data_IF_914554661095
#
_entry.id   IF_914554661095
#
_cell.length_a   1.000
_cell.length_b   1.000
_cell.length_c   1.000
_cell.angle_alpha   90.00
_cell.angle_beta   90.00
_cell.angle_gamma   90.00
#
_symmetry.space_group_name_H-M   'P 1'
#
loop_
_entity.id
_entity.type
_entity.pdbx_description
1 polymer ?
#
# COMPACT_ATOMS: atom_id res chain seq x y z
N UNK A 1 -57.09 0.61 -13.72
CA UNK A 1 -56.60 1.28 -12.30
C UNK A 1 -54.97 0.64 -12.24
N UNK A 2 -54.12 1.42 -12.84
CA UNK A 2 -52.70 1.28 -13.11
C UNK A 2 -52.84 0.54 -11.43
N UNK A 3 -51.91 -0.95 -11.36
CA UNK A 3 -51.41 -0.86 -9.83
C UNK A 3 -50.10 -0.27 -10.08
N UNK A 4 -49.63 0.34 -9.15
CA UNK A 4 -48.11 0.85 -9.01
C UNK A 4 -47.11 -0.14 -8.32
N UNK A 5 -46.33 -0.44 -9.15
CA UNK A 5 -45.21 -1.60 -8.79
C UNK A 5 -44.40 -0.88 -8.02
N UNK A 6 -44.49 -1.80 -6.76
CA UNK A 6 -43.45 -0.99 -5.43
C UNK A 6 -42.10 -1.07 -5.91
N UNK A 7 -41.10 -0.02 -5.69
CA UNK A 7 -39.46 0.05 -6.33
C UNK A 7 -38.87 -1.30 -5.90
N UNK A 8 -39.23 -1.54 -4.45
CA UNK A 8 -38.97 -3.14 -3.69
C UNK A 8 -38.87 -3.93 -4.78
N UNK A 9 -39.64 -4.64 -5.41
CA UNK A 9 -39.84 -5.55 -6.26
C UNK A 9 -39.79 -5.18 -8.02
N UNK A 10 -39.17 -3.94 -8.54
CA UNK A 10 -38.30 -4.02 -8.88
C UNK A 10 -36.86 -4.04 -9.04
N UNK A 11 -36.38 -4.17 -8.16
CA UNK A 11 -35.13 -3.91 -7.59
C UNK A 11 -35.01 -5.46 -7.23
N UNK A 12 -35.68 -6.20 -6.61
CA UNK A 12 -35.97 -7.57 -6.52
C UNK A 12 -35.19 -8.40 -7.49
N UNK A 13 -35.93 -7.82 -9.06
CA UNK A 13 -35.56 -8.57 -10.53
C UNK A 13 -34.04 -8.47 -10.67
N UNK A 14 -33.64 -10.14 -11.14
CA UNK A 14 -32.68 -10.07 -11.60
C UNK A 14 -32.34 -8.64 -13.33
N UNK A 15 -31.00 -8.24 -12.85
CA UNK A 15 -30.49 -6.84 -13.95
C UNK A 15 -30.53 -7.75 -15.02
N UNK A 16 -31.37 -7.19 -15.98
CA UNK A 16 -31.41 -8.24 -17.40
C UNK A 16 -30.35 -7.28 -18.17
N UNK A 17 -29.85 -7.98 -18.67
CA UNK A 17 -28.27 -7.65 -19.65
C UNK A 17 -29.06 -6.97 -20.52
N UNK A 18 -28.26 -5.80 -21.00
CA UNK A 18 -28.41 -4.82 -22.28
C UNK A 18 -28.63 -6.23 -23.68
N UNK A 19 -30.06 -6.09 -24.53
CA UNK A 19 -29.92 -7.02 -25.77
C UNK A 19 -28.30 -6.41 -26.65
N UNK A 20 -27.61 -5.76 -26.23
CA UNK A 20 -26.11 -5.38 -27.34
C UNK A 20 -25.32 -5.81 -26.59
N UNK A 21 -25.11 -6.14 -25.21
CA UNK A 21 -24.23 -7.22 -24.35
C UNK A 21 -23.82 -8.66 -24.67
N UNK A 22 -22.53 -8.39 -25.75
CA UNK A 22 -22.04 -9.63 -25.66
C UNK A 22 -20.95 -9.73 -24.43
N UNK A 23 -21.04 -11.28 -23.54
CA UNK A 23 -20.11 -11.39 -22.82
C UNK A 23 -18.78 -11.32 -23.74
N UNK A 24 -17.71 -10.73 -22.71
CA UNK A 24 -16.40 -10.65 -23.25
C UNK A 24 -15.76 -12.00 -22.64
N UNK A 25 -15.99 -13.03 -23.03
CA UNK A 25 -15.37 -14.16 -22.83
C UNK A 25 -14.10 -14.15 -23.16
N UNK A 26 -13.15 -13.94 -22.53
CA UNK A 26 -11.63 -14.11 -22.23
C UNK A 26 -11.71 -15.39 -21.47
N UNK A 27 -12.10 -16.34 -22.67
CA UNK A 27 -11.29 -17.62 -22.58
C UNK A 27 -10.92 -17.64 -23.36
N UNK A 28 -9.44 -18.00 -23.66
CA UNK A 28 -8.01 -18.08 -24.27
C UNK A 28 -8.49 -19.88 -25.15
N UNK A 29 -9.49 -19.68 -25.38
CA UNK A 29 -9.41 -21.72 -26.43
C UNK A 29 -10.65 -20.96 -27.25
N UNK A 30 -10.59 -20.53 -28.47
CA UNK A 30 -11.67 -20.59 -29.47
C UNK A 30 -12.27 -21.76 -30.03
N UNK A 31 -13.11 -22.42 -29.45
CA UNK A 31 -13.61 -23.85 -29.91
C UNK A 31 -14.43 -23.63 -31.56
N UNK A 32 -15.40 -22.40 -31.29
CA UNK A 32 -15.98 -22.38 -31.88
C UNK A 32 -16.13 -21.55 -33.53
N UNK A 33 -14.99 -20.66 -33.53
CA UNK A 33 -14.75 -19.79 -34.03
C UNK A 33 -13.09 -19.65 -35.04
N UNK A 34 -12.87 -19.51 -36.23
CA UNK A 34 -11.14 -19.13 -36.40
C UNK A 34 -10.98 -17.93 -35.98
N UNK A 35 -9.43 -17.70 -35.18
CA UNK A 35 -8.77 -16.21 -34.88
C UNK A 35 -9.62 -15.33 -35.98
N UNK A 36 -9.50 -14.12 -36.00
CA UNK A 36 -9.10 -12.95 -36.65
C UNK A 36 -8.22 -13.28 -37.94
N UNK A 37 -7.80 -13.63 -38.40
CA UNK A 37 -6.49 -13.82 -39.52
C UNK A 37 -6.23 -12.28 -39.73
N UNK A 38 -4.43 -12.28 -39.71
CA UNK A 38 -3.78 -11.48 -40.15
C UNK A 38 -3.98 -10.64 -41.05
N UNK A 39 -3.89 -9.34 -41.26
CA UNK A 39 -4.12 -8.89 -42.98
C UNK A 39 -2.91 -8.93 -44.26
N UNK A 40 -3.12 -8.67 -44.97
CA UNK A 40 -2.18 -9.18 -46.13
C UNK A 40 -0.66 -8.82 -45.42
N UNK A 41 -0.47 -8.21 -44.82
CA UNK A 41 1.08 -7.35 -44.03
C UNK A 41 1.21 -8.13 -42.52
N UNK A 42 0.59 -8.99 -42.57
CA UNK A 42 1.49 -9.81 -41.38
C UNK A 42 0.66 -9.80 -39.90
N UNK A 43 0.16 -8.45 -40.03
CA UNK A 43 -0.14 -7.65 -38.32
C UNK A 43 -1.85 -7.75 -38.59
N UNK A 44 -2.48 -8.18 -36.99
CA UNK A 44 -4.30 -7.34 -37.09
C UNK A 44 -4.18 -6.02 -36.82
N UNK A 45 -5.03 -5.56 -38.31
CA UNK A 45 -5.70 -4.66 -38.02
C UNK A 45 -6.57 -4.21 -36.77
N UNK A 46 -5.82 -3.14 -36.06
CA UNK A 46 -6.83 -2.55 -34.97
C UNK A 46 -7.84 -1.47 -35.51
N UNK A 47 -8.75 -2.29 -35.68
CA UNK A 47 -10.24 -1.47 -35.81
C UNK A 47 -10.18 -1.01 -34.77
N UNK A 48 -10.32 0.67 -34.96
CA UNK A 48 -10.72 1.89 -33.16
C UNK A 48 -12.28 1.34 -34.09
N UNK A 49 -12.58 1.14 -32.84
CA UNK A 49 -14.59 1.09 -32.57
C UNK A 49 -15.02 2.49 -32.36
N UNK A 50 -16.18 3.28 -32.94
CA UNK A 50 -16.26 4.58 -32.43
C UNK A 50 -16.12 4.84 -30.80
N UNK A 51 -16.95 3.63 -30.45
CA UNK A 51 -16.91 4.04 -28.68
C UNK A 51 -15.29 3.98 -27.97
N UNK A 52 -14.40 3.17 -28.80
CA UNK A 52 -13.24 3.25 -28.41
C UNK A 52 -12.06 4.59 -28.55
N UNK A 53 -12.69 5.15 -30.13
CA UNK A 53 -12.38 6.62 -30.15
C UNK A 53 -12.82 7.27 -29.48
N UNK A 54 -13.94 7.67 -28.97
CA UNK A 54 -14.64 8.15 -27.50
C UNK A 54 -14.06 8.24 -26.70
N UNK A 55 -13.94 6.91 -25.79
CA UNK A 55 -12.66 6.98 -24.73
C UNK A 55 -11.69 7.33 -24.80
N UNK A 56 -10.91 7.64 -26.01
CA UNK A 56 -9.53 7.80 -26.43
C UNK A 56 -9.50 9.41 -26.16
N UNK A 57 -10.47 10.25 -26.36
CA UNK A 57 -11.14 11.07 -26.22
C UNK A 57 -10.80 12.07 -24.69
N UNK A 58 -9.75 12.94 -24.24
CA UNK A 58 -10.01 13.29 -23.09
C UNK A 58 -11.24 13.44 -22.56
N UNK A 59 -11.74 13.93 -21.11
CA UNK A 59 -12.27 14.34 -20.91
C UNK A 59 -12.35 15.31 -20.88
N UNK A 60 -13.99 16.37 -21.32
CA UNK A 60 -14.16 17.24 -20.79
C UNK A 60 -13.71 18.00 -20.09
N UNK A 61 -12.89 19.09 -18.92
CA UNK A 61 -13.17 19.98 -17.93
C UNK A 61 -14.67 20.70 -17.60
N UNK A 62 -15.27 20.13 -16.74
CA UNK A 62 -16.65 20.76 -16.26
C UNK A 62 -16.39 22.50 -16.47
N UNK A 63 -17.40 23.09 -17.32
CA UNK A 63 -16.89 24.55 -17.71
C UNK A 63 -17.62 25.17 -16.55
N UNK A 64 -18.12 24.64 -15.09
CA UNK A 64 -18.23 25.21 -14.09
C UNK A 64 -17.47 25.45 -13.23
N UNK A 65 -15.91 24.95 -13.27
CA UNK A 65 -14.95 24.34 -12.94
C UNK A 65 -13.74 25.54 -12.73
N UNK A 66 -14.67 26.31 -11.54
CA UNK A 66 -13.46 27.68 -11.14
C UNK A 66 -12.39 27.42 -10.61
N UNK A 67 -10.94 27.53 -11.09
CA UNK A 67 -9.93 27.30 -10.98
C UNK A 67 -9.14 27.82 -9.45
N UNK A 68 -9.98 29.16 -9.27
CA UNK A 68 -9.86 30.02 -8.39
C UNK A 68 -11.03 29.74 -7.25
N UNK A 69 -11.71 28.73 -6.93
CA UNK A 69 -12.98 29.26 -5.51
C UNK A 69 -12.27 30.16 -4.55
N UNK A 70 -12.59 31.74 -4.76
CA UNK A 70 -12.19 32.82 -3.84
C UNK A 70 -12.49 31.82 -2.14
N UNK A 71 -10.93 31.41 -1.58
CA UNK A 71 -11.34 31.16 -0.42
C UNK A 71 -12.01 32.24 0.42
N UNK A 72 -12.59 31.86 1.39
CA UNK A 72 -13.38 32.77 2.30
C UNK A 72 -12.78 33.33 3.07
N UNK A 73 -12.15 34.85 2.77
CA UNK A 73 -11.38 35.85 2.67
C UNK A 73 -12.69 36.59 4.02
N UNK A 74 -11.85 36.26 5.60
CA UNK A 74 -12.78 36.53 6.45
C UNK A 74 -12.20 37.79 6.79
N UNK A 75 -13.30 38.64 6.92
CA UNK A 75 -12.69 40.08 7.60
C UNK A 75 -11.92 40.17 8.40
N UNK A 76 -10.95 40.26 8.70
CA UNK A 76 -9.86 40.39 10.07
C UNK A 76 -10.73 41.67 10.91
N UNK A 77 -11.01 41.47 12.15
CA UNK A 77 -11.26 42.36 13.09
C UNK A 77 -10.16 43.63 13.33
N UNK A 78 -10.59 44.61 13.12
CA UNK A 78 -9.65 46.12 13.31
C UNK A 78 -8.69 45.43 14.64
N UNK A 79 -9.00 45.27 15.29
CA UNK A 79 -8.36 44.73 16.92
C UNK A 79 -7.35 43.81 16.52
N UNK A 80 -7.65 42.94 15.66
CA UNK A 80 -6.67 41.66 15.21
C UNK A 80 -5.89 42.84 14.22
N UNK A 81 -5.56 43.44 13.90
CA UNK A 81 -4.88 44.15 12.46
C UNK A 81 -3.78 45.28 13.58
N UNK A 82 -4.25 45.53 14.55
CA UNK A 82 -3.91 46.57 15.60
C UNK A 82 -2.97 45.70 16.70
N UNK A 83 -3.02 44.65 17.10
CA UNK A 83 -2.60 43.14 17.70
C UNK A 83 -0.96 43.46 17.93
N UNK A 84 -0.47 43.95 18.90
CA UNK A 84 0.96 43.76 18.82
C UNK A 84 1.62 42.08 19.45
N UNK A 85 2.71 41.71 18.94
CA UNK A 85 3.17 40.94 19.45
C UNK A 85 3.35 40.42 20.91
N UNK A 86 3.22 39.45 21.75
CA UNK A 86 3.82 39.60 23.27
C UNK A 86 5.04 39.58 22.86
N UNK A 87 5.72 39.83 23.93
CA UNK A 87 7.23 39.79 23.77
C UNK A 87 7.80 37.93 23.83
N UNK A 88 7.47 37.03 24.50
CA UNK A 88 6.89 35.65 24.04
C UNK A 88 7.08 35.09 23.12
N UNK A 89 5.88 35.66 22.19
CA UNK A 89 5.99 35.66 20.81
C UNK A 89 6.95 36.05 19.62
N UNK A 90 7.66 37.19 19.92
CA UNK A 90 8.82 37.88 19.41
C UNK A 90 10.17 36.81 19.46
N UNK A 91 9.95 36.76 21.12
CA UNK A 91 11.20 35.43 21.47
C UNK A 91 11.08 33.66 20.27
N UNK A 92 9.93 34.11 20.67
CA UNK A 92 9.89 32.51 19.59
C UNK A 92 9.63 32.48 17.92
N UNK A 93 9.56 33.74 17.78
CA UNK A 93 9.87 34.06 16.06
C UNK A 93 11.31 34.85 15.47
N UNK A 94 11.76 34.26 16.33
CA UNK A 94 13.43 34.03 16.54
C UNK A 94 13.59 32.75 16.14
N UNK A 95 14.79 32.47 14.92
CA UNK A 95 14.78 31.73 14.57
C UNK A 95 15.97 30.79 15.85
N UNK A 96 16.08 29.75 15.89
CA UNK A 96 17.05 28.81 16.77
C UNK A 96 18.33 29.08 16.57
N UNK A 97 18.99 29.23 17.35
CA UNK A 97 20.24 29.29 16.88
C UNK A 97 21.12 28.18 17.74
N UNK A 98 21.05 27.29 16.85
CA UNK A 98 21.85 25.95 16.78
C UNK A 98 23.22 26.21 17.06
N UNK A 99 24.04 26.70 17.80
CA UNK A 99 25.31 26.60 17.87
C UNK A 99 26.07 24.94 18.02
N UNK A 100 25.47 23.99 17.61
CA UNK A 100 25.86 22.43 18.03
C UNK A 100 26.16 22.09 16.73
N UNK A 101 25.38 22.11 14.96
CA UNK A 101 25.59 21.26 14.45
C UNK A 101 26.60 22.13 13.48
N UNK A 102 28.04 21.84 13.66
CA UNK A 102 28.97 21.76 12.61
C UNK A 102 27.94 20.72 11.37
N UNK A 103 27.52 20.72 10.43
CA UNK A 103 27.74 19.87 9.14
C UNK A 103 28.74 18.98 9.07
N UNK A 104 28.55 17.84 9.39
CA UNK A 104 30.32 16.98 9.28
C UNK A 104 30.84 17.53 8.02
N UNK A 105 29.65 17.54 6.52
CA UNK A 105 29.83 17.62 5.71
C UNK A 105 29.72 18.90 5.01
N UNK A 106 30.12 19.51 3.69
CA UNK A 106 29.68 20.79 3.19
C UNK A 106 28.68 20.31 1.94
N UNK A 107 27.60 21.27 1.89
CA UNK A 107 26.38 20.73 0.92
C UNK A 107 26.92 20.73 -0.39
N UNK A 108 27.97 21.14 -0.74
CA UNK A 108 28.52 20.77 -2.36
C UNK A 108 29.65 19.42 -2.10
N UNK A 109 29.76 18.95 -2.98
CA UNK A 109 31.29 17.82 -2.77
C UNK A 109 32.13 18.67 -3.91
N UNK A 110 33.27 19.00 -3.00
CA UNK A 110 34.40 19.38 -4.17
C UNK A 110 35.22 18.49 -4.56
N UNK A 111 34.90 18.54 -5.88
CA UNK A 111 35.56 18.07 -7.05
C UNK A 111 36.95 18.28 -6.51
N UNK A 112 38.01 17.42 -6.80
CA UNK A 112 39.29 17.95 -6.74
C UNK A 112 39.69 18.15 -8.08
N UNK A 113 40.95 18.68 -8.65
CA UNK A 113 41.51 19.46 -10.03
C UNK A 113 41.70 17.72 -10.54
N UNK A 114 42.48 17.20 -10.34
CA UNK A 114 42.92 15.69 -10.93
C UNK A 114 41.93 15.16 -11.65
N UNK A 115 40.52 15.30 -10.53
CA UNK A 115 39.35 14.52 -11.09
C UNK A 115 38.55 15.29 -12.52
N UNK A 116 38.53 16.29 -12.14
CA UNK A 116 38.45 17.52 -13.52
C UNK A 116 39.05 17.28 -14.78
N UNK A 117 40.15 17.07 -14.66
CA UNK A 117 40.96 16.72 -15.55
C UNK A 117 41.72 15.62 -16.06
N UNK A 118 41.02 14.53 -15.25
CA UNK A 118 41.04 13.34 -15.63
C UNK A 118 40.43 12.61 -17.47
N UNK A 119 41.25 12.17 -17.82
CA UNK A 119 40.91 11.86 -19.15
C UNK A 119 40.56 10.26 -19.32
N UNK A 120 39.40 9.98 -20.29
CA UNK A 120 38.73 8.98 -20.43
C UNK A 120 39.73 7.79 -20.70
N UNK A 121 39.85 6.32 -19.83
CA UNK A 121 40.27 5.24 -20.17
C UNK A 121 39.33 4.43 -21.39
N UNK A 122 39.90 3.67 -22.04
CA UNK A 122 39.68 3.07 -23.07
C UNK A 122 38.55 1.88 -22.54
N UNK A 123 38.43 1.74 -21.63
CA UNK A 123 37.54 0.79 -21.19
C UNK A 123 36.30 1.15 -20.78
N UNK A 124 36.30 2.54 -20.01
CA UNK A 124 35.37 3.97 -19.95
C UNK A 124 34.75 4.13 -21.05
N UNK A 125 35.56 4.36 -21.78
CA UNK A 125 34.90 4.49 -23.17
C UNK A 125 34.13 3.59 -23.99
N UNK A 126 34.91 2.59 -23.64
CA UNK A 126 33.87 1.08 -24.24
C UNK A 126 32.78 0.36 -23.52
N UNK A 127 32.68 1.00 -21.71
CA UNK A 127 31.37 0.77 -21.13
C UNK A 127 30.37 2.06 -21.37
N UNK A 128 30.81 3.11 -22.00
CA UNK A 128 30.02 4.28 -21.86
C UNK A 128 29.07 4.24 -23.39
N UNK A 129 30.03 3.36 -24.35
CA UNK A 129 29.12 2.94 -25.46
C UNK A 129 27.56 2.00 -24.93
N UNK A 130 26.46 2.89 -25.77
CA UNK A 130 25.01 1.97 -25.41
C UNK A 130 25.56 0.51 -26.32
N UNK A 131 25.08 -0.58 -25.27
CA UNK A 131 24.99 -1.67 -25.22
C UNK A 131 23.52 -1.87 -26.79
N UNK A 132 24.59 -2.67 -27.51
CA UNK A 132 22.91 -2.78 -28.81
C UNK A 132 22.18 -3.77 -27.96
N UNK A 133 21.16 -4.23 -28.36
CA UNK A 133 20.18 -5.25 -28.05
C UNK A 133 20.82 -6.82 -28.61
N UNK A 134 21.38 -6.68 -29.96
CA UNK A 134 21.66 -7.68 -30.41
C UNK A 134 23.44 -8.34 -29.23
N UNK A 135 23.76 -7.73 -29.20
CA UNK A 135 25.25 -7.84 -28.93
C UNK A 135 24.98 -8.73 -27.49
N UNK A 136 23.90 -8.55 -26.45
CA UNK A 136 23.28 -8.79 -25.57
C UNK A 136 22.83 -10.29 -25.08
N UNK A 137 22.09 -10.30 -26.62
CA UNK A 137 21.00 -11.20 -27.07
C UNK A 137 21.17 -11.35 -28.64
N UNK A 138 22.39 -12.42 -28.77
CA UNK A 138 22.39 -13.44 -30.08
C UNK A 138 21.20 -14.21 -30.58
N UNK A 139 19.95 -13.57 -29.85
CA UNK A 139 19.27 -14.77 -30.16
C UNK A 139 18.04 -14.27 -31.35
N UNK A 140 17.85 -15.21 -32.06
CA UNK A 140 16.54 -15.18 -32.85
C UNK A 140 15.05 -15.44 -31.62
N UNK A 141 14.12 -14.65 -31.63
CA UNK A 141 13.56 -14.26 -30.94
C UNK A 141 12.46 -15.55 -31.52
N UNK A 142 12.13 -16.45 -30.75
CA UNK A 142 10.67 -17.42 -31.18
C UNK A 142 9.68 -16.90 -30.91
N UNK A 143 8.34 -17.14 -31.86
CA UNK A 143 6.82 -16.89 -31.66
C UNK A 143 6.46 -16.18 -30.02
N UNK A 144 7.22 -17.65 -28.77
CA UNK A 144 6.90 -17.93 -28.11
C UNK A 144 7.77 -17.08 -26.65
N UNK A 145 8.66 -16.26 -27.64
CA UNK A 145 9.79 -15.61 -26.59
C UNK A 145 10.61 -16.58 -25.78
N UNK A 146 10.87 -17.87 -25.90
CA UNK A 146 11.82 -18.68 -25.83
C UNK A 146 13.55 -18.07 -26.62
N UNK A 147 14.51 -18.18 -25.65
CA UNK A 147 15.48 -17.51 -25.96
C UNK A 147 16.27 -19.37 -26.41
N UNK A 148 16.01 -19.20 -27.56
CA UNK A 148 17.32 -21.11 -27.95
C UNK A 148 18.22 -20.55 -28.32
N UNK A 149 19.39 -21.86 -28.13
CA UNK A 149 19.51 -23.09 -26.75
C UNK A 149 19.57 -22.70 -25.78
N UNK A 150 20.39 -23.23 -24.89
CA UNK A 150 20.99 -23.69 -24.00
C UNK A 150 21.97 -24.32 -24.20
N UNK A 151 23.17 -22.51 -23.83
CA UNK A 151 24.34 -23.53 -24.47
C UNK A 151 24.89 -25.11 -24.07
N UNK A 152 25.81 -25.74 -24.94
CA UNK A 152 26.33 -26.75 -25.03
C UNK A 152 26.88 -27.02 -23.40
N UNK A 153 27.90 -25.96 -23.09
CA UNK A 153 28.48 -26.10 -21.98
C UNK A 153 27.52 -25.91 -20.95
N UNK A 154 26.60 -25.30 -20.71
CA UNK A 154 25.37 -25.53 -20.02
C UNK A 154 24.80 -27.04 -19.79
N UNK A 155 24.46 -27.76 -21.17
CA UNK A 155 23.80 -28.80 -21.11
C UNK A 155 24.54 -29.77 -20.64
N UNK A 156 25.97 -29.85 -20.32
CA UNK A 156 26.99 -30.97 -19.79
C UNK A 156 27.38 -30.40 -18.61
N UNK A 157 26.83 -29.21 -18.21
CA UNK A 157 27.41 -28.83 -16.75
C UNK A 157 26.78 -29.43 -15.53
N UNK A 158 27.59 -30.23 -14.82
CA UNK A 158 27.45 -31.12 -14.02
C UNK A 158 27.51 -29.86 -12.85
N UNK A 159 26.41 -30.99 -11.70
CA UNK A 159 26.37 -29.62 -10.27
C UNK A 159 27.54 -29.55 -9.63
N UNK A 160 28.19 -28.96 -8.98
CA UNK A 160 29.27 -28.71 -8.15
C UNK A 160 28.52 -29.34 -6.76
N UNK A 161 29.65 -29.89 -5.80
CA UNK A 161 29.25 -30.59 -4.45
C UNK A 161 28.66 -29.44 -3.61
N UNK A 162 29.36 -27.85 -3.82
CA UNK A 162 28.79 -26.81 -3.01
C UNK A 162 27.52 -26.89 -3.89
N UNK A 163 26.71 -26.50 -4.76
CA UNK A 163 25.72 -26.26 -5.01
C UNK A 163 24.51 -27.45 -4.94
N UNK A 164 25.22 -29.10 -4.70
CA UNK A 164 24.76 -30.14 -3.87
C UNK A 164 24.36 -30.02 -2.65
N UNK A 165 25.17 -28.95 -2.11
CA UNK A 165 24.96 -28.88 -0.44
C UNK A 165 23.76 -27.88 -0.18
N UNK A 166 23.78 -26.79 -0.63
CA UNK A 166 23.55 -25.62 -0.80
C UNK A 166 21.50 -26.28 -1.19
N UNK A 167 21.26 -27.14 -2.35
CA UNK A 167 20.25 -27.57 -2.80
C UNK A 167 19.85 -28.52 -1.32
N UNK A 168 20.07 -28.54 -0.41
CA UNK A 168 19.98 -29.59 0.83
C UNK A 168 19.16 -28.43 1.41
N UNK A 169 17.90 -28.83 1.72
CA UNK A 169 16.53 -27.83 2.53
C UNK A 169 17.41 -28.10 3.90
N UNK A 170 17.62 -26.63 4.40
CA UNK A 170 17.84 -26.17 6.01
C UNK A 170 16.76 -27.43 6.85
N UNK A 171 17.72 -27.87 7.86
CA UNK A 171 17.38 -28.51 8.97
C UNK A 171 16.33 -27.82 9.98
N UNK A 172 15.42 -27.92 10.45
CA UNK A 172 14.14 -27.39 10.91
C UNK A 172 14.87 -27.14 12.50
N UNK A 173 14.75 -26.11 13.84
CA UNK A 173 15.03 -26.07 14.67
C UNK A 173 14.74 -27.16 15.84
N UNK A 174 15.03 -27.29 16.46
CA UNK A 174 14.95 -28.59 17.68
C UNK A 174 13.61 -28.41 18.36
N UNK A 175 12.92 -27.31 17.86
CA UNK A 175 11.98 -27.27 18.58
C UNK A 175 10.89 -26.47 17.57
N UNK A 176 11.12 -26.58 17.04
CA UNK A 176 10.25 -26.59 15.09
C UNK A 176 9.16 -27.52 15.33
N UNK A 177 7.74 -27.12 15.52
CA UNK A 177 6.42 -27.86 15.99
C UNK A 177 5.42 -27.30 14.85
N UNK A 178 5.44 -28.30 13.68
CA UNK A 178 4.84 -28.32 12.18
C UNK A 178 3.61 -27.37 12.56
N UNK A 179 2.68 -26.72 11.34
CA UNK A 179 1.18 -25.88 11.80
C UNK A 179 0.31 -26.83 12.11
N UNK A 180 -0.25 -26.85 13.43
CA UNK A 180 -1.27 -27.69 13.89
C UNK A 180 -2.16 -27.48 12.62
N UNK A 181 -3.24 -28.86 12.59
CA UNK A 181 -3.93 -29.23 11.13
C UNK A 181 -5.08 -28.22 11.43
N UNK A 182 -5.97 -28.05 10.20
CA UNK A 182 -6.96 -26.96 10.40
C UNK A 182 -7.82 -27.69 10.94
N UNK A 183 -8.25 -29.04 11.42
CA UNK A 183 -9.04 -29.94 12.04
C UNK A 183 -8.27 -30.09 13.15
N UNK A 184 -7.78 -29.89 14.65
CA UNK A 184 -7.55 -30.32 15.75
C UNK A 184 -9.26 -30.81 16.50
N UNK A 185 -8.92 -31.82 16.53
CA UNK A 185 -9.89 -32.08 17.92
C UNK A 185 -10.35 -31.62 18.70
N UNK A 186 -11.73 -31.41 18.77
CA UNK A 186 -12.03 -30.34 20.85
C UNK A 186 -11.94 -31.23 21.41
N UNK A 187 -11.71 -31.51 23.13
CA UNK A 187 -11.77 -31.86 23.95
C UNK A 187 -12.82 -32.11 24.30
N UNK A 188 -13.16 -33.34 25.25
CA UNK A 188 -14.60 -33.67 25.11
C UNK A 188 -15.24 -32.95 26.53
N UNK A 189 -13.82 -32.31 27.23
CA UNK A 189 -14.44 -31.48 27.89
C UNK A 189 -14.57 -29.72 27.95
N UNK A 190 -13.92 -29.79 26.83
CA UNK A 190 -14.28 -28.37 25.87
C UNK A 190 -15.92 -28.43 25.62
N UNK A 191 -16.07 -29.23 25.11
CA UNK A 191 -17.44 -30.04 24.44
C UNK A 191 -18.49 -29.95 25.41
N UNK A 192 -18.50 -30.69 26.57
CA UNK A 192 -19.28 -30.29 27.49
C UNK A 192 -19.21 -29.35 28.75
N UNK A 193 -18.34 -28.09 28.48
CA UNK A 193 -18.22 -27.09 29.28
C UNK A 193 -19.29 -26.32 29.35
N UNK A 194 -19.80 -26.53 30.51
CA UNK A 194 -21.14 -25.57 30.83
C UNK A 194 -19.96 -23.62 31.26
N UNK A 195 -21.08 -22.42 30.52
CA UNK A 195 -20.64 -21.22 30.91
C UNK A 195 -20.72 -20.97 32.27
N UNK A 196 -20.13 -20.35 32.65
CA UNK A 196 -20.05 -20.23 34.07
C UNK A 196 -21.03 -18.88 34.44
N UNK A 197 -22.17 -18.97 35.73
CA UNK A 197 -23.09 -17.94 35.94
C UNK A 197 -23.00 -16.49 35.60
N UNK A 198 -21.94 -16.08 35.78
CA UNK A 198 -21.49 -14.79 35.29
C UNK A 198 -21.47 -14.67 33.75
N UNK A 199 -21.20 -15.48 33.00
CA UNK A 199 -20.67 -15.49 31.67
C UNK A 199 -22.42 -15.68 31.07
N UNK A 200 -23.35 -16.10 31.33
CA UNK A 200 -24.50 -16.48 31.60
C UNK A 200 -25.54 -15.49 31.50
N UNK A 201 -24.88 -14.41 32.49
CA UNK A 201 -25.70 -12.92 32.99
C UNK A 201 -24.88 -12.14 31.77
N UNK A 202 -23.79 -12.23 31.52
CA UNK A 202 -22.96 -11.24 30.45
C UNK A 202 -23.40 -11.63 29.10
N UNK A 203 -24.12 -12.74 28.73
CA UNK A 203 -24.67 -13.06 27.59
C UNK A 203 -26.44 -12.74 27.23
N UNK A 204 -26.76 -12.03 28.26
CA UNK A 204 -28.01 -12.22 28.32
C UNK A 204 -28.49 -10.27 27.65
N UNK A 205 -28.41 -10.17 26.29
CA UNK A 205 -28.75 -8.57 25.89
C UNK A 205 -29.44 -7.99 26.51
N UNK A 206 -28.43 -6.72 27.00
CA UNK A 206 -29.18 -5.95 27.73
C UNK A 206 -30.67 -5.27 26.94
N UNK A 207 -31.68 -5.20 27.61
CA UNK A 207 -33.09 -4.65 27.24
C UNK A 207 -33.01 -3.65 26.57
N UNK A 208 -33.96 -3.07 25.58
CA UNK A 208 -34.18 -1.80 25.18
C UNK A 208 -34.26 -0.40 26.00
N UNK A 209 -35.22 -1.01 27.36
CA UNK A 209 -35.28 0.09 28.49
C UNK A 209 -34.47 0.07 28.98
N UNK A 210 -33.07 -0.39 28.85
CA UNK A 210 -32.15 0.14 30.18
C UNK A 210 -31.03 0.67 28.88
N UNK A 211 -31.41 0.76 27.20
CA UNK A 211 -30.41 1.50 26.70
C UNK A 211 -30.79 3.20 27.33
N UNK A 212 -29.84 3.74 27.56
CA UNK A 212 -30.24 5.61 28.11
C UNK A 212 -30.12 6.38 26.64
N UNK A 213 -31.23 6.17 26.05
CA UNK A 213 -30.84 6.92 24.34
C UNK A 213 -30.25 8.40 24.60
N UNK A 214 -30.68 8.54 25.81
CA UNK A 214 -29.83 10.34 26.20
C UNK A 214 -28.49 10.43 26.23
N UNK A 215 -27.61 9.63 25.46
CA UNK A 215 -26.45 9.33 25.72
C UNK A 215 -25.72 10.65 24.60
N UNK A 216 -25.71 11.83 25.73
CA UNK A 216 -24.94 12.77 25.07
C UNK A 216 -22.97 12.40 25.06
N UNK A 217 -22.12 12.04 23.70
CA UNK A 217 -20.72 11.55 23.80
C UNK A 217 -20.14 12.62 24.43
N UNK A 218 -20.38 13.69 24.05
CA UNK A 218 -19.69 14.74 24.33
C UNK A 218 -19.87 15.21 26.18
N UNK A 219 -20.48 14.67 26.99
CA UNK A 219 -20.65 14.63 28.34
C UNK A 219 -20.37 13.62 29.34
N UNK A 220 -19.09 14.28 30.27
CA UNK A 220 -17.69 13.07 30.89
C UNK A 220 -18.97 12.92 31.64
N UNK A 221 -19.05 11.62 32.46
CA UNK A 221 -19.35 11.16 33.05
C UNK A 221 -19.11 11.63 34.56
N UNK A 222 -20.10 11.57 35.85
CA UNK A 222 -19.61 11.98 36.67
C UNK A 222 -18.41 10.90 37.29
N UNK A 223 -18.85 9.97 37.26
CA UNK A 223 -17.78 8.79 37.40
C UNK A 223 -16.53 8.80 37.03
N UNK A 224 -16.25 9.14 35.74
CA UNK A 224 -15.23 9.64 34.78
C UNK A 224 -14.71 10.91 35.45
N UNK A 225 -15.46 11.97 35.69
CA UNK A 225 -14.69 13.23 36.68
C UNK A 225 -14.46 12.76 37.94
N UNK A 226 -14.69 11.58 38.42
CA UNK A 226 -14.32 11.50 39.97
C UNK A 226 -13.21 10.63 39.78
N UNK A 227 -12.92 9.71 38.95
CA UNK A 227 -11.88 8.87 38.70
C UNK A 227 -10.47 9.36 38.72
N UNK A 228 -9.66 8.51 39.68
CA UNK A 228 -8.59 8.68 40.09
C UNK A 228 -8.02 8.13 39.60
N UNK A 229 -6.21 7.95 39.06
CA UNK A 229 -5.40 7.00 38.44
C UNK A 229 -5.41 5.94 39.49
N UNK A 230 -5.22 4.69 38.96
CA UNK A 230 -4.70 3.47 39.91
C UNK A 230 -3.25 3.50 40.37
N UNK A 231 -3.02 2.55 41.72
CA UNK A 231 -1.54 3.02 41.75
C UNK A 231 -0.58 2.24 40.98
N UNK A 232 -1.30 1.64 39.95
CA UNK A 232 -0.49 0.95 39.18
C UNK A 232 -0.34 1.79 37.82
N UNK A 233 -0.72 2.56 37.29
CA UNK A 233 -1.12 3.68 36.18
C UNK A 233 -0.30 5.08 36.60
N UNK A 234 -0.52 5.05 38.09
CA UNK A 234 1.12 6.10 38.39
C UNK A 234 1.81 5.26 38.28
N UNK A 235 2.68 4.41 38.80
CA UNK A 235 3.93 3.89 38.70
C UNK A 235 4.49 3.88 37.14
N UNK A 236 2.88 3.49 36.39
CA UNK A 236 3.27 3.42 34.87
C UNK A 236 3.81 4.94 34.13
N UNK A 237 3.20 5.81 34.95
CA UNK A 237 3.09 6.86 34.84
C UNK A 237 4.79 7.79 35.06
N UNK A 238 5.54 6.95 36.19
CA UNK A 238 6.89 7.72 36.08
C UNK A 238 7.60 6.80 35.26
N UNK A 239 8.69 8.33 35.00
CA UNK A 239 9.63 8.38 33.87
C UNK A 239 10.63 6.96 34.02
N UNK A 240 10.48 6.40 32.76
CA UNK A 240 11.96 4.94 33.15
C UNK A 240 13.37 5.68 33.37
N UNK A 241 13.59 5.16 33.99
CA UNK A 241 15.18 5.63 34.66
C UNK A 241 16.04 5.11 33.25
N UNK A 242 16.64 6.40 32.64
CA UNK A 242 17.94 6.38 32.11
C UNK A 242 18.98 5.54 32.12
N UNK A 243 18.74 4.71 31.25
CA UNK A 243 20.29 4.00 31.38
C UNK A 243 21.54 4.89 31.47
N UNK A 244 22.59 5.11 32.33
CA UNK A 244 23.67 5.92 32.27
C UNK A 244 24.54 4.72 31.62
N UNK A 245 25.33 4.87 30.71
CA UNK A 245 26.43 3.78 30.54
C UNK A 245 27.66 4.89 31.19
N UNK A 246 28.50 4.15 32.20
CA UNK A 246 29.49 4.69 32.59
C UNK A 246 30.58 4.88 31.36
N UNK A 247 30.96 6.50 31.73
CA UNK A 247 32.09 6.41 29.82
C UNK A 247 33.65 5.80 30.87
N UNK A 248 34.06 4.96 29.75
CA UNK A 248 35.31 3.73 30.52
C UNK A 248 35.96 5.07 30.31
N UNK A 249 36.78 5.01 31.30
CA UNK A 249 38.18 5.72 31.83
C UNK A 249 38.98 5.04 30.84
#
# INVERSE_FOLDING_TARGET
MATATRRIDVLAKPKSVHPEHSDDRRSVYWIDRKPIQPGPGGTTKIVITGRVEELSKSKDVNKEYVYHRPTPIWEVKPGALKATASGRVEQLSLHKTYNRHQMERPPHTTVTEAAKSANITDRLENLAKPKNRIDRFEVNEKEWGETQPVSEAAKKARITERVESLAEPKQPHSQFQPAKPIMWEVSDLAIKALASLRLQQLSRPRSRTMIKDDYDPYVVSRAARKAKATGRVEELSEPIERKKRDKKV
#
